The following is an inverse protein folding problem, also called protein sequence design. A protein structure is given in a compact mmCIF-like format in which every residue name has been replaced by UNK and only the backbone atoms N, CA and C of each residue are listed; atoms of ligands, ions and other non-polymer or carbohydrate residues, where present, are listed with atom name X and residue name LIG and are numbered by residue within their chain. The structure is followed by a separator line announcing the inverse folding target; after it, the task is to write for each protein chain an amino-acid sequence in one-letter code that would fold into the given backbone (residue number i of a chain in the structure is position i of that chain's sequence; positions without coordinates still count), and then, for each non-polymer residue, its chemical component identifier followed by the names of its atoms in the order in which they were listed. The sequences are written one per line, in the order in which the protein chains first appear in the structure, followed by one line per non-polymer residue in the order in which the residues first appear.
data_IF_572574726012
#
_entry.id   IF_572574726012
#
_cell.length_a   1.000
_cell.length_b   1.000
_cell.length_c   1.000
_cell.angle_alpha   90.00
_cell.angle_beta   90.00
_cell.angle_gamma   90.00
#
_symmetry.space_group_name_H-M   'P 1'
#
loop_
_entity.id
_entity.type
_entity.pdbx_description
1 polymer ?
#
# COMPACT_ATOMS: atom_id res chain seq x y z
N UNK A 1 13.78 25.79 14.14
CA UNK A 1 12.32 25.32 13.98
C UNK A 1 12.27 24.17 12.77
N UNK A 2 11.22 23.15 12.86
CA UNK A 2 11.48 22.35 11.44
C UNK A 2 9.39 21.93 11.64
N UNK A 3 9.35 21.87 10.22
CA UNK A 3 7.81 21.07 9.61
C UNK A 3 8.20 19.65 9.68
N UNK A 4 7.46 19.00 10.68
CA UNK A 4 7.99 17.22 9.46
C UNK A 4 6.08 17.14 8.59
N UNK A 5 6.62 16.77 7.19
CA UNK A 5 5.44 15.96 6.63
C UNK A 5 5.54 15.02 5.86
N UNK A 6 4.59 14.32 5.45
CA UNK A 6 4.36 12.67 5.59
C UNK A 6 3.83 12.11 4.60
N UNK A 7 4.30 11.41 3.12
CA UNK A 7 3.83 11.22 1.74
C UNK A 7 3.05 12.32 0.77
N UNK A 8 1.80 12.31 0.27
CA UNK A 8 1.98 12.67 -0.63
C UNK A 8 0.01 13.62 -0.78
N UNK A 9 -0.55 13.71 -0.05
CA UNK A 9 -1.91 14.35 0.81
C UNK A 9 -2.19 15.89 0.61
N UNK A 10 -3.09 16.23 0.29
CA UNK A 10 -3.17 17.83 0.09
C UNK A 10 -3.10 18.76 1.52
N UNK A 11 -3.35 18.38 2.41
CA UNK A 11 -2.48 18.72 3.57
C UNK A 11 -1.19 18.59 3.83
N UNK A 12 -0.62 17.69 3.45
CA UNK A 12 1.30 17.56 3.56
C UNK A 12 1.36 18.76 2.05
N UNK A 13 1.23 19.10 1.43
CA UNK A 13 1.18 20.17 0.26
C UNK A 13 0.95 21.73 0.58
N UNK A 14 0.01 22.07 1.88
CA UNK A 14 -0.79 23.11 2.10
C UNK A 14 0.52 23.45 3.18
N UNK A 15 0.83 22.30 3.97
CA UNK A 15 1.60 22.58 5.22
C UNK A 15 2.90 22.66 5.13
N UNK A 16 3.09 22.19 3.93
CA UNK A 16 4.62 22.95 3.50
C UNK A 16 4.74 24.29 2.12
N UNK A 17 3.84 24.38 1.77
CA UNK A 17 3.67 25.89 1.44
C UNK A 17 3.58 26.96 2.59
N UNK A 18 2.78 26.41 3.42
CA UNK A 18 2.63 27.91 4.95
C UNK A 18 4.25 27.48 5.69
N UNK A 19 4.94 26.49 5.72
CA UNK A 19 5.73 26.43 6.32
C UNK A 19 6.94 27.23 5.39
N UNK A 20 7.32 27.65 4.20
CA UNK A 20 8.06 27.44 3.42
C UNK A 20 7.98 29.34 3.32
N UNK A 21 6.38 29.71 3.53
CA UNK A 21 6.29 31.07 3.26
C UNK A 21 6.32 31.70 4.53
N UNK A 22 6.41 30.85 5.95
CA UNK A 22 7.37 31.31 7.33
C UNK A 22 8.43 31.29 7.76
N UNK A 23 9.56 30.99 6.47
CA UNK A 23 10.93 30.60 6.36
C UNK A 23 10.92 29.48 7.61
N UNK A 24 10.21 28.43 8.08
CA UNK A 24 10.30 26.91 8.62
C UNK A 24 10.65 26.03 7.85
N UNK A 25 12.02 25.20 8.27
CA UNK A 25 12.56 24.39 7.52
C UNK A 25 11.58 23.32 7.31
N UNK A 26 11.74 22.51 6.37
CA UNK A 26 10.72 21.43 6.36
C UNK A 26 11.46 19.95 5.92
N UNK A 27 10.60 18.98 6.41
CA UNK A 27 11.19 17.81 6.58
C UNK A 27 10.27 16.73 5.83
N UNK A 28 10.44 15.67 4.66
CA UNK A 28 9.11 15.32 3.71
C UNK A 28 9.42 13.58 4.19
N UNK A 29 9.22 13.49 4.67
CA UNK A 29 8.98 11.88 5.13
C UNK A 29 8.52 10.89 3.98
N UNK A 30 8.65 10.23 3.51
CA UNK A 30 8.68 8.95 2.40
C UNK A 30 8.50 9.78 0.85
N UNK A 31 9.57 10.64 1.06
CA UNK A 31 10.27 11.24 -0.13
C UNK A 31 10.31 10.55 -1.60
N UNK A 32 10.47 11.57 -2.71
CA UNK A 32 10.88 10.69 -3.95
C UNK A 32 10.27 9.38 -4.40
N UNK A 33 9.03 8.89 -3.78
CA UNK A 33 8.50 8.13 -4.66
C UNK A 33 7.63 9.01 -6.08
N UNK A 34 7.51 7.71 -7.31
CA UNK A 34 7.44 8.38 -8.50
C UNK A 34 6.47 7.37 -9.05
N UNK A 35 4.96 7.75 -9.41
CA UNK A 35 4.31 6.36 -10.31
C UNK A 35 4.05 6.91 -11.73
N UNK A 36 4.96 7.96 -11.92
CA UNK A 36 4.39 8.67 -13.36
C UNK A 36 3.36 8.60 -14.24
N UNK A 37 2.10 8.57 -13.51
CA UNK A 37 0.93 9.24 -13.73
C UNK A 37 0.66 10.64 -13.03
N UNK A 38 0.70 11.59 -14.34
CA UNK A 38 0.20 12.87 -14.40
C UNK A 38 -0.78 13.23 -13.82
N UNK A 39 -2.07 11.72 -14.18
CA UNK A 39 -3.67 11.90 -13.90
C UNK A 39 -3.87 11.57 -11.94
N UNK A 40 -2.86 11.34 -11.34
CA UNK A 40 -2.87 11.43 -9.49
C UNK A 40 -2.44 13.01 -9.43
N UNK A 41 -3.51 13.28 -8.65
CA UNK A 41 -3.23 14.27 -8.19
C UNK A 41 -1.90 14.49 -7.22
N UNK A 42 -1.88 13.12 -6.13
CA UNK A 42 -0.95 12.62 -5.30
C UNK A 42 0.74 12.88 -5.95
N UNK A 43 0.51 12.57 -7.41
CA UNK A 43 1.93 12.48 -8.13
C UNK A 43 2.41 14.08 -8.31
N UNK A 44 1.23 14.98 -7.99
CA UNK A 44 2.04 16.50 -8.26
C UNK A 44 2.43 16.89 -6.85
N UNK A 45 1.26 16.52 -5.92
CA UNK A 45 2.14 16.87 -4.62
C UNK A 45 3.44 16.68 -3.93
N UNK A 46 3.56 15.16 -4.87
CA UNK A 46 5.04 14.48 -3.79
C UNK A 46 5.88 15.26 -4.52
N UNK A 47 5.90 15.63 -6.22
CA UNK A 47 6.82 16.18 -6.72
C UNK A 47 7.29 17.91 -6.12
N UNK A 48 6.27 18.45 -6.07
CA UNK A 48 6.11 19.86 -5.00
C UNK A 48 6.86 19.85 -4.16
N UNK A 49 6.30 19.02 -3.09
CA UNK A 49 6.74 18.84 -1.61
C UNK A 49 8.72 18.51 -1.53
N UNK A 50 8.63 17.73 -2.72
CA UNK A 50 9.69 17.05 -2.71
C UNK A 50 11.17 18.37 -3.07
N UNK A 51 10.32 19.33 -4.13
CA UNK A 51 11.58 20.24 -4.55
C UNK A 51 11.58 21.33 -3.62
N UNK A 52 10.58 21.43 -2.58
CA UNK A 52 11.06 22.59 -1.68
C UNK A 52 11.00 22.29 0.04
N UNK A 53 11.52 20.60 -0.15
CA UNK A 53 11.20 20.33 1.22
C UNK A 53 13.54 20.35 1.76
N UNK A 54 14.17 20.86 2.81
CA UNK A 54 15.13 20.93 3.02
C UNK A 54 15.45 19.94 3.39
N UNK A 55 14.93 18.25 3.80
CA UNK A 55 15.23 17.23 4.26
C UNK A 55 14.59 16.39 3.74
N UNK A 56 14.82 15.39 2.82
CA UNK A 56 14.33 14.79 2.36
C UNK A 56 14.18 12.99 2.80
N UNK A 57 13.43 12.24 3.55
CA UNK A 57 13.69 10.97 4.23
C UNK A 57 13.21 9.91 3.00
N UNK A 58 13.94 9.05 2.27
CA UNK A 58 13.51 7.98 1.21
C UNK A 58 13.24 6.59 1.65
N UNK A 59 12.22 6.14 1.23
CA UNK A 59 11.79 4.41 1.83
C UNK A 59 13.00 4.04 1.46
N UNK A 60 13.63 4.21 -0.10
CA UNK A 60 14.58 3.01 -0.57
C UNK A 60 15.95 3.78 -1.63
N UNK A 61 16.63 3.38 -2.25
CA UNK A 61 17.91 3.82 -3.14
C UNK A 61 17.12 4.13 -4.06
N UNK A 62 15.99 3.55 -4.74
CA UNK A 62 15.33 3.76 -6.00
C UNK A 62 14.46 5.39 -5.40
N UNK A 63 13.75 5.60 -4.73
CA UNK A 63 13.44 6.73 -4.27
C UNK A 63 14.30 7.45 -4.35
N UNK A 64 15.74 7.31 -4.10
CA UNK A 64 16.86 8.24 -3.46
C UNK A 64 17.07 8.84 -5.01
N UNK A 65 17.13 7.95 -5.79
CA UNK A 65 17.62 8.01 -7.47
C UNK A 65 16.68 8.93 -7.86
N UNK A 66 15.38 8.96 -7.87
CA UNK A 66 14.52 9.47 -8.45
C UNK A 66 14.74 11.29 -7.91
N UNK A 67 15.20 11.44 -6.56
CA UNK A 67 15.33 12.87 -6.11
C UNK A 67 16.73 13.08 -6.88
N UNK A 68 17.77 12.38 -6.99
CA UNK A 68 18.96 12.82 -7.11
C UNK A 68 18.89 12.90 -8.90
N UNK A 69 17.78 12.43 -9.53
CA UNK A 69 17.73 12.71 -11.41
C UNK A 69 17.05 13.62 -11.54
N UNK A 70 16.41 14.40 -10.58
CA UNK A 70 15.30 15.78 -10.62
C UNK A 70 16.09 16.70 -9.73
N UNK A 71 17.21 16.64 -9.30
CA UNK A 71 18.34 17.87 -8.62
C UNK A 71 17.93 18.15 -7.84
N UNK A 72 16.81 17.96 -7.16
CA UNK A 72 16.34 18.14 -5.66
C UNK A 72 17.20 19.33 -4.67
N UNK A 73 16.77 20.70 -3.78
CA UNK A 73 18.28 21.32 -3.51
C UNK A 73 18.26 20.53 -1.72
N UNK A 74 17.02 19.61 -1.35
CA UNK A 74 17.27 19.35 0.11
C UNK A 74 18.38 17.85 -0.04
N UNK A 75 19.14 18.10 1.73
CA UNK A 75 19.55 16.76 1.67
C UNK A 75 18.39 15.48 1.76
N UNK A 76 19.25 14.14 1.46
CA UNK A 76 18.41 12.92 1.00
C UNK A 76 19.11 12.04 1.96
N UNK A 77 18.23 11.06 2.72
CA UNK A 77 18.53 9.83 3.15
C UNK A 77 17.81 9.47 3.40
N UNK A 78 18.52 7.93 3.07
CA UNK A 78 17.72 6.69 3.26
C UNK A 78 17.49 5.79 4.06
N UNK A 79 16.29 6.68 4.80
CA UNK A 79 15.98 6.18 5.78
C UNK A 79 14.69 4.33 6.10
N UNK A 80 14.65 3.58 4.75
CA UNK A 80 13.23 3.26 5.18
C UNK A 80 11.67 3.81 5.20
N UNK A 81 10.94 3.13 5.16
CA UNK A 81 9.82 3.42 4.98
C UNK A 81 9.00 3.04 6.56
N UNK A 82 8.37 4.60 7.54
CA UNK A 82 7.76 3.97 8.68
C UNK A 82 6.86 3.46 8.88
N UNK A 83 5.99 3.11 7.55
CA UNK A 83 5.23 2.10 7.73
C UNK A 83 5.38 0.85 8.03
N UNK A 84 6.91 0.13 7.73
CA UNK A 84 7.22 -0.75 8.57
C UNK A 84 7.72 -0.62 9.92
N UNK A 85 8.44 0.26 10.76
CA UNK A 85 7.76 0.56 12.38
C UNK A 85 6.65 0.72 12.94
N UNK A 86 5.79 0.99 11.82
CA UNK A 86 4.41 0.64 12.72
C UNK A 86 3.65 -0.19 12.40
N UNK A 87 4.16 -1.04 11.25
CA UNK A 87 3.94 -2.74 11.50
C UNK A 87 4.62 -3.81 12.20
N UNK A 88 5.68 -3.39 12.30
CA UNK A 88 6.22 -4.27 13.55
C UNK A 88 5.93 -3.85 15.25
N UNK A 89 5.39 -2.44 15.16
CA UNK A 89 4.95 -2.39 16.45
C UNK A 89 3.27 -2.54 17.37
N UNK A 90 2.74 -2.64 15.74
CA UNK A 90 1.19 -2.83 16.09
C UNK A 90 0.91 -4.27 15.91
N UNK A 91 1.79 -4.94 14.58
CA UNK A 91 1.85 -6.28 14.92
C UNK A 91 1.56 -7.70 15.78
N UNK A 92 2.42 -7.05 17.23
CA UNK A 92 2.57 -7.32 18.10
C UNK A 92 1.09 -7.64 19.20
N UNK A 93 0.38 -6.75 18.95
CA UNK A 93 -0.73 -5.94 19.90
C UNK A 93 -1.68 -6.44 19.20
N UNK A 94 -1.78 -6.18 17.83
CA UNK A 94 -2.93 -6.23 16.81
C UNK A 94 -4.12 -7.45 17.25
N UNK A 95 -3.99 -8.46 17.82
CA UNK A 95 -4.72 -9.37 18.46
C UNK A 95 -5.73 -8.96 19.29
N UNK A 96 -5.02 -8.84 20.46
CA UNK A 96 -5.71 -8.23 21.94
C UNK A 96 -6.61 -7.23 21.40
N UNK A 97 -6.33 -6.43 20.72
CA UNK A 97 -7.35 -4.98 20.08
C UNK A 97 -8.23 -5.49 18.41
N UNK A 98 -7.58 -6.11 17.94
CA UNK A 98 -8.87 -6.55 17.10
C UNK A 98 -10.26 -6.82 17.34
N UNK A 99 -11.33 -6.67 17.24
CA UNK A 99 -12.86 -6.91 17.39
C UNK A 99 -12.77 -8.08 16.27
N UNK A 100 -12.33 -8.65 15.45
CA UNK A 100 -12.86 -9.23 14.21
C UNK A 100 -12.50 -11.08 15.26
N UNK A 101 -13.26 -11.73 15.65
CA UNK A 101 -13.95 -13.14 15.87
C UNK A 101 -13.68 -14.01 14.53
N UNK A 102 -12.69 -14.46 13.65
CA UNK A 102 -13.46 -15.14 12.44
C UNK A 102 -12.86 -17.02 12.68
N UNK A 103 -13.56 -17.12 12.92
CA UNK A 103 -13.43 -19.00 12.42
C UNK A 103 -13.46 -19.24 10.95
N UNK A 104 -12.42 -18.59 10.29
CA UNK A 104 -12.03 -18.91 8.64
C UNK A 104 -10.62 -18.56 8.42
N UNK A 105 -10.24 -20.18 8.55
CA UNK A 105 -9.03 -20.42 7.87
C UNK A 105 -8.49 -20.51 6.14
N UNK A 106 -7.28 -20.72 5.79
CA UNK A 106 -6.88 -20.72 4.31
C UNK A 106 -7.60 -19.59 3.51
N UNK A 107 -7.40 -18.43 4.04
CA UNK A 107 -8.52 -17.90 2.82
C UNK A 107 -6.82 -16.68 2.22
N UNK A 108 -7.78 -15.72 1.06
CA UNK A 108 -7.12 -15.06 0.40
C UNK A 108 -7.54 -13.50 0.79
N UNK A 109 -7.12 -12.42 1.30
CA UNK A 109 -7.34 -11.66 1.35
C UNK A 109 -7.78 -10.40 0.35
N UNK A 110 -8.28 -9.83 -0.30
CA UNK A 110 -8.83 -9.00 -0.81
C UNK A 110 -9.06 -7.50 -0.97
N UNK A 111 -8.29 -6.79 -1.83
CA UNK A 111 -8.71 -5.72 -1.24
C UNK A 111 -8.88 -4.31 -2.20
N UNK A 112 -9.86 -3.65 -2.46
CA UNK A 112 -10.03 -2.71 -3.65
C UNK A 112 -10.66 -1.36 -3.31
N UNK A 113 -10.23 -0.35 -3.70
CA UNK A 113 -10.49 1.02 -3.72
C UNK A 113 -10.15 2.09 -4.88
N UNK A 114 -9.18 1.48 -5.50
CA UNK A 114 -8.88 2.79 -6.40
C UNK A 114 -9.64 3.07 -7.68
N UNK A 115 -9.90 4.46 -7.69
CA UNK A 115 -10.55 4.85 -8.54
C UNK A 115 -10.85 4.37 -10.20
N UNK A 116 -9.34 3.81 -10.62
CA UNK A 116 -9.39 3.02 -12.01
C UNK A 116 -10.00 1.76 -11.63
N UNK A 117 -9.95 1.09 -10.77
CA UNK A 117 -10.73 -0.55 -11.02
C UNK A 117 -12.13 -0.25 -10.62
N UNK A 118 -12.60 0.47 -9.49
CA UNK A 118 -13.64 0.53 -8.89
C UNK A 118 -14.79 1.93 -9.81
N UNK A 119 -14.76 2.65 -10.35
CA UNK A 119 -15.52 3.20 -11.17
C UNK A 119 -15.91 2.77 -12.34
N UNK A 120 -15.03 2.03 -13.16
CA UNK A 120 -15.21 1.57 -14.29
C UNK A 120 -15.74 -0.20 -14.13
N UNK A 121 -17.28 -0.05 -14.67
CA UNK A 121 -18.09 -1.35 -14.62
C UNK A 121 -17.25 -2.63 -15.26
N UNK A 122 -16.47 -2.26 -16.52
CA UNK A 122 -15.74 -3.42 -17.37
C UNK A 122 -14.48 -3.86 -16.45
N UNK A 123 -13.79 -3.17 -16.01
CA UNK A 123 -12.34 -3.58 -15.22
C UNK A 123 -13.46 -3.80 -13.17
N UNK A 124 -14.02 -3.73 -12.81
CA UNK A 124 -14.42 -4.19 -11.87
C UNK A 124 -14.93 -5.44 -11.84
N UNK A 125 -15.70 -6.01 -12.79
CA UNK A 125 -16.12 -6.94 -13.03
C UNK A 125 -15.52 -7.93 -13.60
N UNK A 126 -14.63 -7.66 -14.26
CA UNK A 126 -13.07 -8.66 -14.90
C UNK A 126 -12.77 -9.21 -12.94
N UNK A 127 -12.72 -8.08 -12.59
CA UNK A 127 -11.96 -7.94 -11.15
C UNK A 127 -12.51 -9.24 -10.95
N UNK A 128 -13.78 -9.05 -9.94
CA UNK A 128 -14.66 -9.78 -9.53
C UNK A 128 -15.05 -11.07 -10.03
N UNK A 129 -15.45 -11.14 -11.11
CA UNK A 129 -15.51 -12.25 -11.88
C UNK A 129 -14.16 -13.56 -12.18
N UNK A 130 -13.02 -12.62 -11.81
CA UNK A 130 -12.28 -13.85 -11.90
C UNK A 130 -11.91 -14.33 -10.35
N UNK A 131 -12.03 -13.58 -9.41
CA UNK A 131 -11.94 -13.33 -8.01
C UNK A 131 -12.77 -15.29 -8.04
N UNK A 132 -14.56 -14.81 -8.51
CA UNK A 132 -15.10 -16.10 -8.17
C UNK A 132 -15.14 -17.49 -8.60
N UNK A 133 -14.78 -17.17 -9.76
CA UNK A 133 -14.22 -18.02 -10.98
C UNK A 133 -12.85 -18.84 -10.15
N UNK A 134 -12.06 -18.26 -9.72
CA UNK A 134 -10.58 -18.44 -8.74
C UNK A 134 -11.01 -20.17 -7.79
N UNK A 135 -12.23 -20.36 -7.34
CA UNK A 135 -12.79 -21.24 -6.28
C UNK A 135 -11.86 -21.11 -4.96
N UNK A 136 -11.30 -20.35 -4.92
CA UNK A 136 -10.48 -19.55 -3.41
C UNK A 136 -11.65 -19.30 -2.61
N UNK A 137 -10.96 -19.57 -1.45
CA UNK A 137 -11.98 -18.45 0.00
C UNK A 137 -11.31 -17.46 0.34
N UNK A 138 -12.20 -15.87 0.08
CA UNK A 138 -11.83 -14.76 0.06
C UNK A 138 -12.23 -14.52 1.44
N UNK A 139 -11.78 -13.31 1.74
CA UNK A 139 -12.04 -12.51 2.85
C UNK A 139 -12.10 -10.84 2.47
N UNK A 140 -13.35 -9.91 2.25
CA UNK A 140 -13.04 -9.31 1.07
C UNK A 140 -13.46 -7.99 2.04
N UNK A 141 -12.57 -7.16 3.61
CA UNK A 141 -13.33 -6.13 3.83
C UNK A 141 -13.24 -5.12 2.58
N UNK A 142 -14.85 -4.45 2.38
CA UNK A 142 -14.85 -3.81 1.38
C UNK A 142 -14.83 -2.49 2.05
N UNK A 143 -14.27 -1.64 1.59
CA UNK A 143 -14.31 0.18 1.00
C UNK A 143 -15.24 0.68 0.88
N UNK A 144 -15.88 1.55 1.32
CA UNK A 144 -17.39 2.16 1.18
C UNK A 144 -18.08 2.60 -0.45
N UNK A 145 -16.88 3.28 -0.92
CA UNK A 145 -16.59 3.18 -2.45
C UNK A 145 -16.94 2.53 -3.12
N UNK A 146 -16.31 0.96 -2.88
CA UNK A 146 -16.85 -0.07 -3.41
C UNK A 146 -17.80 -0.56 -3.45
N UNK A 147 -18.32 -0.99 -2.32
CA UNK A 147 -19.93 -0.91 -1.72
C UNK A 147 -20.82 -0.42 -2.35
N UNK A 148 -20.03 0.72 -3.04
CA UNK A 148 -21.35 1.81 -3.69
C UNK A 148 -21.06 1.03 -4.97
N UNK A 149 -20.07 1.25 -5.72
CA UNK A 149 -19.79 0.71 -7.34
C UNK A 149 -20.29 -0.96 -7.34
N UNK A 150 -20.44 -1.60 -6.50
CA UNK A 150 -20.55 -3.11 -6.47
C UNK A 150 -22.39 -3.27 -6.74
N UNK A 151 -23.10 -2.62 -5.88
CA UNK A 151 -24.23 -2.61 -5.78
C UNK A 151 -25.25 -1.40 -7.03
N UNK A 152 -24.25 -0.75 -7.85
CA UNK A 152 -24.64 0.39 -8.86
C UNK A 152 -24.45 -0.42 -10.35
N UNK A 153 -23.56 -1.80 -9.84
CA UNK A 153 -23.44 -2.59 -11.16
C UNK A 153 -23.63 -4.13 -11.08
N UNK A 154 -24.54 -3.84 -10.11
CA UNK A 154 -25.53 -5.03 -9.48
C UNK A 154 -24.31 -6.73 -9.97
N UNK A 155 -23.02 -6.31 -8.83
CA UNK A 155 -22.27 -7.28 -8.65
C UNK A 155 -22.39 -7.72 -7.23
N UNK A 156 -22.44 -6.70 -5.87
CA UNK A 156 -22.49 -6.93 -4.88
C UNK A 156 -23.57 -8.14 -4.69
N UNK A 157 -25.06 -8.74 -4.84
CA UNK A 157 -25.69 -10.51 -4.84
C UNK A 157 -24.72 -11.26 -5.15
N UNK A 158 -23.76 -11.32 -6.49
CA UNK A 158 -23.12 -12.11 -6.90
C UNK A 158 -21.77 -12.81 -5.81
N UNK A 159 -21.51 -11.98 -5.29
CA UNK A 159 -20.35 -11.78 -3.95
C UNK A 159 -20.85 -12.65 -2.84
N UNK A 160 -22.22 -11.48 -2.37
CA UNK A 160 -22.68 -12.53 -0.91
C UNK A 160 -23.71 -13.70 -1.16
N UNK A 161 -23.69 -14.10 -2.48
CA UNK A 161 -24.34 -15.09 -2.91
C UNK A 161 -23.18 -16.49 -3.08
N UNK A 162 -21.86 -15.90 -3.05
CA UNK A 162 -20.43 -16.87 -3.05
C UNK A 162 -20.32 -17.73 -1.62
N UNK A 163 -20.13 -19.21 -1.67
CA UNK A 163 -20.02 -19.90 0.07
C UNK A 163 -18.38 -19.25 -0.29
N UNK A 164 -18.06 -18.77 -1.10
CA UNK A 164 -16.38 -18.89 -1.01
C UNK A 164 -15.79 -17.77 -0.49
N UNK A 165 -16.60 -16.60 -0.58
CA UNK A 165 -16.12 -14.98 -0.51
C UNK A 165 -17.11 -14.64 0.52
N UNK A 166 -16.54 -14.26 1.77
CA UNK A 166 -17.06 -13.37 3.27
C UNK A 166 -16.61 -12.14 2.93
N UNK A 167 -17.91 -11.59 2.96
CA UNK A 167 -17.68 -9.90 2.61
C UNK A 167 -17.52 -9.38 3.90
N UNK A 168 -17.35 -8.39 4.55
CA UNK A 168 -17.16 -7.41 5.39
C UNK A 168 -17.21 -5.98 4.75
N UNK A 169 -18.26 -5.35 6.46
CA UNK A 169 -17.87 -3.99 6.13
C UNK A 169 -16.18 -3.23 6.24
N UNK A 170 -16.01 -2.47 6.25
CA UNK A 170 -14.55 -1.15 5.73
C UNK A 170 -14.46 -1.99 7.48
N UNK A 171 -12.73 -2.79 7.76
CA UNK A 171 -12.47 -3.19 9.22
C UNK A 171 -11.36 -1.58 9.53
N UNK A 172 -11.03 -1.67 10.51
CA UNK A 172 -10.35 -0.83 11.40
C UNK A 172 -8.69 -1.46 11.25
N UNK A 173 -7.76 -0.48 11.29
CA UNK A 173 -6.12 -1.03 11.29
C UNK A 173 -6.09 -2.40 12.00
N UNK A 174 -5.97 -2.73 13.10
CA UNK A 174 -5.50 -3.72 13.71
C UNK A 174 -6.49 -4.54 13.00
N UNK A 175 -8.14 -4.65 12.86
CA UNK A 175 -8.45 -5.93 12.04
C UNK A 175 -7.72 -6.26 10.69
N UNK A 176 -7.70 -5.19 10.01
CA UNK A 176 -6.77 -5.43 8.87
C UNK A 176 -5.09 -6.26 9.04
N UNK A 177 -4.60 -5.71 10.20
CA UNK A 177 -3.19 -6.68 10.60
C UNK A 177 -3.35 -7.92 10.80
N UNK A 178 -4.60 -8.29 11.30
CA UNK A 178 -4.90 -9.45 11.71
C UNK A 178 -5.04 -10.10 10.63
N UNK A 179 -6.35 -9.64 9.57
CA UNK A 179 -6.22 -10.17 8.36
C UNK A 179 -5.07 -10.25 7.06
N UNK A 180 -4.11 -9.50 7.25
CA UNK A 180 -3.23 -9.86 6.51
C UNK A 180 -2.02 -11.24 6.97
N UNK A 181 -1.68 -11.34 8.56
CA UNK A 181 -1.26 -11.31 9.18
C UNK A 181 -1.46 -13.19 8.73
N UNK A 182 -2.95 -13.58 9.00
CA UNK A 182 -3.21 -14.93 8.77
C UNK A 182 -4.14 -15.13 7.56
N UNK A 183 -3.95 -14.35 6.71
CA UNK A 183 -4.24 -14.73 4.92
C UNK A 183 -3.16 -15.93 4.04
N UNK A 184 -3.41 -16.29 3.31
CA UNK A 184 -2.52 -17.78 2.56
C UNK A 184 -1.71 -16.50 1.55
N UNK A 185 -2.13 -15.48 1.20
CA UNK A 185 -1.62 -14.27 0.37
C UNK A 185 -2.76 -12.86 0.31
N UNK A 186 -2.42 -11.54 -0.35
CA UNK A 186 -3.25 -10.40 -0.87
C UNK A 186 -3.62 -10.41 -2.03
N UNK A 187 -4.61 -10.14 -2.38
CA UNK A 187 -4.94 -9.39 -4.23
C UNK A 187 -5.70 -7.91 -3.65
N UNK A 188 -4.55 -6.84 -4.03
CA UNK A 188 -4.72 -5.52 -4.01
C UNK A 188 -4.68 -4.67 -4.90
N UNK A 189 -5.01 -3.01 -4.89
CA UNK A 189 -5.09 -2.24 -5.93
C UNK A 189 -3.91 -0.92 -4.52
N UNK A 190 -3.88 -1.85 -3.55
CA UNK A 190 -3.17 -0.30 -2.57
C UNK A 190 -2.03 -0.60 -2.46
N UNK A 191 -1.23 1.03 -3.10
CA UNK A 191 0.52 0.52 -2.11
C UNK A 191 0.44 0.54 -1.88
N UNK A 192 -0.23 1.12 -0.18
CA UNK A 192 0.45 0.61 1.18
C UNK A 192 0.04 -0.52 1.31
N UNK A 193 -0.82 -1.54 1.57
CA UNK A 193 -0.74 -2.93 1.58
C UNK A 193 0.48 -3.41 1.05
N UNK A 194 0.85 -2.80 -0.25
CA UNK A 194 2.06 -3.68 -0.72
C UNK A 194 3.70 -3.40 -0.36
N UNK A 195 3.63 -2.32 0.74
CA UNK A 195 4.75 -2.21 1.58
C UNK A 195 4.47 -2.77 2.59
N UNK A 196 3.70 -2.86 3.05
CA UNK A 196 2.70 -3.49 4.52
C UNK A 196 3.31 -4.86 4.37
N UNK A 197 2.63 -5.34 3.63
CA UNK A 197 2.75 -7.05 3.25
C UNK A 197 4.48 -7.61 3.50
N UNK A 198 5.63 -6.49 2.90
CA UNK A 198 6.82 -6.86 2.78
C UNK A 198 7.41 -7.37 4.48
N UNK A 199 6.47 -6.78 5.49
CA UNK A 199 7.11 -6.38 7.17
C UNK A 199 7.18 -8.04 7.03
N UNK A 200 8.33 -8.03 8.66
CA UNK A 200 8.89 -9.60 9.36
C UNK A 200 7.48 -10.24 9.46
N UNK A 201 6.46 -9.26 9.62
CA UNK A 201 5.38 -9.50 10.68
C UNK A 201 4.62 -10.22 9.95
N UNK A 202 4.52 -9.58 8.56
CA UNK A 202 3.42 -10.23 7.77
C UNK A 202 3.86 -11.14 6.93
N UNK A 203 5.13 -10.63 6.00
CA UNK A 203 5.31 -11.24 4.57
C UNK A 203 4.62 -12.41 4.10
N UNK A 204 3.80 -11.43 3.10
CA UNK A 204 2.50 -12.08 1.94
C UNK A 204 2.84 -11.86 0.94
N UNK A 205 2.90 -12.93 -0.56
CA UNK A 205 2.75 -11.95 -1.54
C UNK A 205 1.56 -11.17 -1.69
N UNK A 206 1.88 -10.21 -2.85
CA UNK A 206 0.59 -9.90 -3.41
C UNK A 206 0.35 -9.91 -4.83
N UNK A 207 -0.37 -10.01 -5.06
CA UNK A 207 -1.57 -9.79 -6.38
C UNK A 207 -1.47 -8.36 -6.92
N UNK A 208 -1.17 -7.70 -7.64
CA UNK A 208 -1.73 -6.16 -7.58
C UNK A 208 -2.24 -6.21 -8.91
N UNK A 209 -3.91 -5.81 -8.28
CA UNK A 209 -4.75 -5.73 -9.76
C UNK A 209 -4.93 -4.47 -10.38
N UNK A 210 -3.02 -3.90 -11.06
CA UNK A 210 -3.36 -2.26 -11.46
C UNK A 210 -2.47 -2.83 -12.74
N UNK A 211 -2.48 -1.66 -13.42
CA UNK A 211 -1.62 -1.38 -14.81
C UNK A 211 0.00 -1.03 -14.32
N UNK A 212 -0.18 -0.21 -13.48
CA UNK A 212 0.94 0.01 -12.54
C UNK A 212 1.54 -0.23 -10.83
N UNK A 213 2.55 0.13 -10.75
CA UNK A 213 2.46 0.58 -9.48
C UNK A 213 4.00 1.43 -9.26
N UNK A 214 3.24 2.11 -7.86
CA UNK A 214 4.28 3.42 -7.51
C UNK A 214 5.13 2.74 -6.10
N UNK A 215 5.36 1.64 -6.03
CA UNK A 215 5.81 0.48 -4.98
C UNK A 215 6.61 -0.59 -5.96
N UNK A 216 7.67 -0.24 -6.70
CA UNK A 216 8.29 -1.65 -7.49
C UNK A 216 9.33 -2.03 -6.96
N UNK A 217 9.68 -1.86 -5.78
CA UNK A 217 10.41 -2.43 -4.87
C UNK A 217 9.86 -3.41 -4.62
N UNK A 218 8.59 -3.56 -4.18
CA UNK A 218 7.88 -4.53 -3.89
C UNK A 218 7.92 -5.67 -4.72
N UNK A 219 8.16 -5.52 -6.21
CA UNK A 219 7.90 -6.09 -7.54
C UNK A 219 9.56 -6.73 -7.47
N UNK A 220 10.10 -6.19 -7.46
CA UNK A 220 11.97 -6.12 -7.44
C UNK A 220 12.25 -7.70 -6.11
N UNK A 221 11.79 -7.07 -5.17
CA UNK A 221 12.18 -7.95 -4.27
C UNK A 221 11.08 -9.26 -4.02
N UNK A 222 10.73 -9.09 -5.04
CA UNK A 222 9.75 -10.67 -5.55
C UNK A 222 8.39 -10.56 -4.39
N UNK A 223 8.05 -10.00 -3.62
CA UNK A 223 6.78 -9.74 -2.99
C UNK A 223 5.27 -9.40 -3.25
N UNK A 224 5.51 -8.99 -4.63
CA UNK A 224 4.23 -8.22 -5.47
C UNK A 224 4.39 -9.12 -6.93
N UNK A 225 3.38 -8.76 -7.51
CA UNK A 225 3.44 -9.58 -8.66
C UNK A 225 2.01 -8.46 -9.65
N UNK A 226 2.47 -7.53 -10.63
CA UNK A 226 1.84 -6.48 -11.31
C UNK A 226 0.63 -7.69 -12.16
N UNK A 227 -0.21 -7.83 -12.29
CA UNK A 227 -1.25 -8.59 -13.53
C UNK A 227 -2.35 -8.06 -13.93
N UNK A 228 -2.15 -6.39 -13.95
CA UNK A 228 -3.05 -5.50 -14.62
C UNK A 228 -4.89 -6.19 -14.26
N UNK A 229 -5.31 -5.47 -14.96
CA UNK A 229 -6.97 -5.65 -15.07
C UNK A 229 -7.73 -6.88 -15.72
N UNK A 230 -6.70 -7.70 -16.20
CA UNK A 230 -7.47 -8.48 -17.46
C UNK A 230 -7.73 -9.74 -16.11
N UNK A 231 -8.88 -10.05 -16.65
CA UNK A 231 -10.00 -11.55 -16.45
C UNK A 231 -8.99 -12.41 -16.24
N UNK A 232 -8.14 -13.11 -17.35
CA UNK A 232 -7.54 -14.87 -17.60
C UNK A 232 -6.06 -14.53 -16.56
N UNK A 233 -5.51 -13.27 -16.93
CA UNK A 233 -4.07 -12.82 -16.17
C UNK A 233 -4.16 -12.58 -15.17
N UNK A 234 -5.39 -12.06 -14.09
CA UNK A 234 -5.71 -12.34 -13.05
C UNK A 234 -6.06 -13.99 -11.84
N UNK A 235 -7.03 -14.39 -13.12
CA UNK A 235 -7.24 -15.68 -12.71
C UNK A 235 -6.16 -17.11 -12.86
N UNK A 236 -5.27 -16.28 -14.09
CA UNK A 236 -3.93 -17.16 -13.65
C UNK A 236 -3.16 -17.15 -13.07
N UNK A 237 -2.82 -16.08 -12.60
CA UNK A 237 -2.13 -15.42 -11.47
C UNK A 237 -2.36 -16.07 -9.98
N UNK A 238 -4.15 -16.32 -9.80
CA UNK A 238 -4.30 -16.79 -8.60
C UNK A 238 -3.92 -17.90 -8.50
N UNK A 239 -4.68 -18.79 -9.62
CA UNK A 239 -4.08 -20.69 -9.82
C UNK A 239 -2.59 -20.93 -9.56
N UNK A 240 -1.66 -20.16 -10.14
CA UNK A 240 -0.48 -20.04 -9.78
C UNK A 240 0.15 -19.36 -8.20
N UNK A 241 -0.16 -18.37 -7.48
CA UNK A 241 0.04 -18.61 -6.42
C UNK A 241 -0.51 -18.99 -5.73
N UNK A 242 -1.77 -19.62 -5.07
CA UNK A 242 -2.82 -20.58 -4.48
C UNK A 242 -1.74 -21.99 -4.56
N UNK A 243 -1.03 -22.68 -5.72
CA UNK A 243 0.31 -23.93 -5.32
C UNK A 243 1.29 -23.41 -4.19
N UNK A 244 1.78 -22.29 -4.72
CA UNK A 244 3.03 -21.73 -3.64
C UNK A 244 2.57 -20.37 -3.25
N UNK A 245 1.26 -20.18 -2.18
CA UNK A 245 1.49 -18.98 -1.66
C UNK A 245 2.52 -18.59 -0.19
N UNK A 246 3.20 -19.13 -0.12
CA UNK A 246 4.67 -19.01 1.04
C UNK A 246 5.51 -17.96 0.31
N UNK A 247 6.26 -17.19 0.90
CA UNK A 247 7.21 -16.24 0.40
C UNK A 247 8.75 -17.20 1.06
N UNK A 248 9.54 -16.85 0.54
CA UNK A 248 10.70 -17.22 1.40
C UNK A 248 11.28 -16.10 1.78
N UNK A 249 12.09 -16.36 3.04
CA UNK A 249 13.20 -15.59 4.20
C UNK A 249 13.31 -14.06 3.38
N UNK A 250 12.83 -13.38 2.69
CA UNK A 250 13.38 -12.16 2.10
C UNK A 250 13.27 -10.90 3.07
N UNK A 251 13.90 -9.97 3.05
CA UNK A 251 14.23 -8.67 3.66
C UNK A 251 13.29 -7.96 3.19
N UNK A 252 12.72 -7.35 3.53
CA UNK A 252 11.66 -5.91 3.48
C UNK A 252 12.55 -5.01 2.66
N UNK A 253 12.01 -4.40 1.55
CA UNK A 253 13.15 -3.52 0.53
C UNK A 253 12.48 -1.86 1.08
N UNK A 254 11.53 -1.85 1.97
CA UNK A 254 11.34 -0.53 2.81
C UNK A 254 12.56 -0.12 4.23
N UNK A 255 12.90 -1.38 4.61
CA UNK A 255 13.54 -1.39 5.63
C UNK A 255 13.12 -2.02 6.56
N UNK A 256 14.01 -2.05 7.94
CA UNK A 256 14.12 -2.82 9.29
C UNK A 256 13.27 -2.47 10.51
N UNK A 257 12.08 -1.42 10.58
CA UNK A 257 11.82 -1.05 11.08
C UNK A 257 12.25 -0.46 12.53
N UNK A 258 13.43 0.60 11.72
CA UNK A 258 14.04 1.42 12.40
C UNK A 258 14.28 2.90 11.82
N UNK A 259 12.83 2.72 10.73
CA UNK A 259 13.06 4.11 9.98
C UNK A 259 12.83 5.56 10.79
N UNK A 260 12.22 5.72 11.87
CA UNK A 260 11.98 6.92 12.51
C UNK A 260 12.96 6.85 13.59
N UNK A 261 14.13 6.21 13.80
CA UNK A 261 15.18 6.67 14.52
C UNK A 261 15.93 7.01 13.52
N UNK A 262 15.90 6.63 12.63
CA UNK A 262 17.08 7.23 11.59
C UNK A 262 17.01 8.50 11.19
N UNK A 263 15.47 8.91 10.84
CA UNK A 263 14.99 9.94 10.83
C UNK A 263 15.18 10.90 11.55
N UNK A 264 14.88 10.58 13.21
CA UNK A 264 15.51 10.91 14.08
C UNK A 264 17.07 11.69 14.65
N UNK A 265 17.28 10.65 14.07
CA UNK A 265 18.72 10.97 14.09
C UNK A 265 19.34 11.89 13.25
N UNK A 266 19.41 11.91 12.32
CA UNK A 266 19.30 12.68 11.31
C UNK A 266 19.09 13.88 11.33
N UNK A 267 17.53 14.45 11.69
CA UNK A 267 17.20 15.65 12.58
C UNK A 267 18.20 16.03 13.38
N UNK A 268 18.52 15.40 14.30
CA UNK A 268 19.17 15.97 15.31
C UNK A 268 20.71 16.17 15.07
N UNK A 269 21.11 15.98 14.22
CA UNK A 269 22.82 16.20 13.54
C UNK A 269 22.41 17.43 12.60
N UNK A 270 21.18 18.11 11.98
CA UNK A 270 21.19 18.71 11.39
C UNK A 270 20.57 19.94 11.15
N UNK A 271 19.85 20.16 12.39
CA UNK A 271 19.28 21.10 12.86
C UNK A 271 19.63 21.85 13.55
#
# INVERSE_FOLDING_TARGET
ENVIVQGDTNTVLAAGIASLKCNISISHIESGLRSNDWRMPEEHNRIIVDNFSDYLFTPTQITKQNLVSEKVHGKIFVTGNTVIDSINQFSKISKKHSKLSLDYNDYVLLTLHRSENVDNKLVLSSIIKSILDSNQKFIFPIHPRTQKRLHEFNLFTKLKNSKNILTLNSVGYFEMLELMKNCQYIVTDSGGIQEEATASSIRKKVIVVRKTTDRPEAVFGGFSEIVGTNYNAILKSLKKTAKNPSITKKKSPYGDGNSAKKIVHHLKNNL
#
